data_IF_396149768140
#
_entry.id   IF_396149768140
#
_cell.length_a   1.000
_cell.length_b   1.000
_cell.length_c   1.000
_cell.angle_alpha   90.00
_cell.angle_beta   90.00
_cell.angle_gamma   90.00
#
_symmetry.space_group_name_H-M   'P 1'
#
loop_
_entity.id
_entity.type
_entity.pdbx_description
1 polymer ?
#
# COMPACT_ATOMS: atom_id res chain seq x y z
N UNK A 1 4.12 4.60 21.51
CA UNK A 1 4.11 3.04 22.00
C UNK A 1 6.42 3.41 21.44
N UNK A 2 6.95 2.94 22.38
CA UNK A 2 8.53 2.76 21.85
C UNK A 2 8.64 1.47 21.01
N UNK A 3 9.98 1.69 20.59
CA UNK A 3 10.53 0.46 20.26
C UNK A 3 10.30 -0.92 20.50
N UNK A 4 10.38 -1.05 21.69
CA UNK A 4 10.55 -1.93 22.66
C UNK A 4 8.97 -2.32 22.61
N UNK A 5 7.99 -1.70 22.48
CA UNK A 5 7.03 -2.36 22.44
C UNK A 5 6.44 -2.87 21.18
N UNK A 6 7.26 -2.23 20.26
CA UNK A 6 5.85 -2.52 18.91
C UNK A 6 7.23 -4.33 18.70
N UNK A 7 8.26 -3.69 19.23
CA UNK A 7 8.89 -5.34 18.74
C UNK A 7 8.76 -6.13 19.40
N UNK A 8 8.03 -5.99 21.13
CA UNK A 8 7.04 -7.34 21.15
C UNK A 8 5.42 -7.58 20.90
N UNK A 9 5.07 -6.67 20.80
CA UNK A 9 3.53 -6.59 19.85
C UNK A 9 3.27 -7.54 18.60
N UNK A 10 4.43 -6.99 18.06
CA UNK A 10 4.34 -6.81 16.69
C UNK A 10 5.20 -8.12 15.94
N UNK A 11 6.66 -7.73 15.77
CA UNK A 11 7.82 -8.15 15.36
C UNK A 11 8.03 -9.70 15.92
N UNK A 12 8.40 -9.61 17.56
CA UNK A 12 8.46 -10.98 17.90
C UNK A 12 7.17 -12.29 17.60
N UNK A 13 5.95 -11.74 17.67
CA UNK A 13 5.36 -12.59 17.64
C UNK A 13 4.83 -13.11 15.73
N UNK A 14 5.20 -11.92 14.92
CA UNK A 14 5.16 -12.40 13.62
C UNK A 14 6.39 -13.21 12.83
N UNK A 15 7.58 -12.95 13.83
CA UNK A 15 8.94 -13.65 13.42
C UNK A 15 8.54 -14.73 14.38
N UNK A 16 8.17 -15.26 15.08
CA UNK A 16 8.02 -16.59 15.67
C UNK A 16 6.74 -17.21 14.68
N UNK A 17 6.17 -16.82 13.67
CA UNK A 17 4.96 -17.25 13.20
C UNK A 17 5.48 -17.65 11.98
N UNK A 18 6.06 -16.52 11.57
CA UNK A 18 6.75 -16.96 9.79
C UNK A 18 8.29 -16.69 10.17
N UNK A 19 8.73 -18.23 9.88
CA UNK A 19 10.03 -18.11 9.71
C UNK A 19 10.96 -17.86 8.81
N UNK A 20 12.08 -17.65 8.26
CA UNK A 20 12.81 -17.11 7.01
C UNK A 20 12.53 -16.09 6.58
N UNK A 21 11.81 -15.12 7.35
CA UNK A 21 11.22 -13.73 6.79
C UNK A 21 12.31 -13.15 5.80
N UNK A 22 12.02 -12.59 4.76
CA UNK A 22 12.07 -11.91 3.65
C UNK A 22 11.38 -10.89 3.48
N UNK A 23 12.07 -9.60 3.28
CA UNK A 23 11.15 -8.35 3.02
C UNK A 23 11.73 -7.88 1.42
N UNK A 24 10.92 -8.24 0.63
CA UNK A 24 10.13 -8.13 -0.76
C UNK A 24 9.71 -6.49 -1.18
N UNK A 25 10.98 -5.76 -1.48
CA UNK A 25 10.50 -4.20 -1.39
C UNK A 25 10.08 -4.20 -3.18
N UNK A 26 8.95 -3.44 -3.16
CA UNK A 26 8.28 -3.15 -4.59
C UNK A 26 8.32 -1.79 -5.02
N UNK A 27 8.54 -0.86 -3.72
CA UNK A 27 8.29 0.73 -3.84
C UNK A 27 9.00 0.81 -2.84
N UNK A 28 10.63 1.69 -3.07
CA UNK A 28 11.45 2.54 -1.75
C UNK A 28 11.57 3.74 -2.14
N UNK A 29 11.14 4.73 -1.53
CA UNK A 29 11.44 6.06 -1.43
C UNK A 29 12.12 7.28 -0.15
N UNK A 30 12.51 7.88 -0.30
CA UNK A 30 12.42 8.92 0.65
C UNK A 30 12.43 10.52 0.26
N UNK A 31 11.67 11.37 1.14
CA UNK A 31 11.86 13.09 1.27
C UNK A 31 11.59 13.57 2.46
N UNK A 32 11.57 14.67 1.96
CA UNK A 32 11.92 15.66 3.58
C UNK A 32 10.14 15.66 3.61
N UNK A 33 9.18 16.30 3.99
CA UNK A 33 7.91 16.05 4.82
C UNK A 33 7.51 17.53 4.67
N UNK A 34 6.81 18.28 3.76
CA UNK A 34 6.37 19.58 3.49
C UNK A 34 5.08 20.03 4.03
N UNK A 35 4.47 19.23 4.32
CA UNK A 35 2.84 19.73 4.83
C UNK A 35 3.25 19.56 6.49
N UNK A 36 3.54 19.20 7.18
CA UNK A 36 3.20 19.99 8.83
C UNK A 36 4.52 20.68 9.45
N UNK A 37 5.71 20.64 8.35
CA UNK A 37 6.82 21.39 8.95
C UNK A 37 7.43 20.67 10.06
N UNK A 38 7.12 19.30 10.66
CA UNK A 38 7.90 18.63 11.28
C UNK A 38 9.02 18.57 10.50
N UNK A 39 10.37 18.25 11.51
CA UNK A 39 12.17 18.36 10.71
C UNK A 39 11.93 16.70 10.39
N UNK A 40 12.71 16.47 9.44
CA UNK A 40 13.31 15.13 9.52
C UNK A 40 12.60 14.59 7.92
N UNK A 41 13.24 13.35 7.28
CA UNK A 41 12.89 12.91 6.46
C UNK A 41 12.10 11.56 6.68
N UNK A 42 10.82 11.47 5.73
CA UNK A 42 10.09 10.87 5.68
C UNK A 42 10.76 9.08 4.93
N UNK A 43 10.65 7.93 5.22
CA UNK A 43 11.22 6.97 4.13
C UNK A 43 9.87 5.85 4.18
N UNK A 44 9.79 5.46 2.80
CA UNK A 44 8.18 4.84 2.35
C UNK A 44 9.03 3.47 2.07
N UNK A 45 8.43 2.13 2.93
CA UNK A 45 8.71 0.90 2.06
C UNK A 45 7.41 0.44 1.94
N UNK A 46 7.20 -0.59 0.74
CA UNK A 46 5.99 -1.03 0.37
C UNK A 46 6.07 -2.31 -0.40
N UNK A 47 5.37 -3.56 -0.07
CA UNK A 47 6.04 -4.97 -0.93
C UNK A 47 5.31 -6.11 -0.26
N UNK A 48 6.07 -7.36 0.21
CA UNK A 48 5.63 -8.36 1.04
C UNK A 48 6.46 -8.54 2.03
N UNK A 49 6.21 -9.14 3.13
CA UNK A 49 7.05 -9.92 4.20
C UNK A 49 6.95 -11.50 3.65
N UNK A 50 7.33 -11.81 3.26
CA UNK A 50 7.89 -13.00 2.62
C UNK A 50 8.52 -13.89 4.27
N UNK A 51 7.84 -15.44 3.99
CA UNK A 51 8.19 -16.68 5.33
C UNK A 51 7.49 -17.32 4.59
N UNK A 52 8.20 -18.45 5.37
CA UNK A 52 7.55 -19.79 6.28
C UNK A 52 6.43 -19.44 6.91
N UNK A 53 5.02 -19.78 6.73
CA UNK A 53 4.06 -19.72 7.84
C UNK A 53 3.64 -20.79 8.96
N UNK A 54 4.53 -20.78 9.83
CA UNK A 54 4.88 -22.53 10.47
C UNK A 54 3.71 -22.54 12.11
N UNK A 55 3.57 -21.24 12.47
CA UNK A 55 2.79 -21.27 13.88
C UNK A 55 2.02 -19.88 13.77
N UNK A 56 0.83 -20.03 14.30
CA UNK A 56 -0.21 -19.36 14.20
C UNK A 56 0.14 -17.86 14.60
N UNK A 57 -0.51 -16.69 13.76
CA UNK A 57 -0.64 -15.59 14.30
C UNK A 57 -1.49 -14.64 14.14
N UNK A 58 -2.40 -14.32 14.97
CA UNK A 58 -3.26 -13.34 15.36
C UNK A 58 -4.54 -13.75 15.57
N UNK A 59 -4.38 -15.62 15.51
CA UNK A 59 -5.75 -16.80 15.58
C UNK A 59 -5.65 -17.20 14.19
N UNK A 60 -4.93 -16.75 13.22
CA UNK A 60 -4.84 -17.43 11.62
C UNK A 60 -4.24 -18.68 12.00
N UNK A 61 -4.82 -19.60 11.70
CA UNK A 61 -3.83 -21.10 11.77
C UNK A 61 -2.80 -21.04 10.73
N UNK A 62 -1.44 -21.50 10.81
CA UNK A 62 -0.46 -21.53 9.87
C UNK A 62 -0.22 -22.51 8.74
N UNK A 63 0.09 -22.17 7.72
CA UNK A 63 -0.25 -22.90 6.09
C UNK A 63 0.66 -24.15 6.18
N UNK A 64 1.96 -24.12 6.88
CA UNK A 64 3.08 -24.99 6.60
C UNK A 64 3.68 -24.25 4.96
N UNK A 65 3.45 -23.11 4.84
CA UNK A 65 3.73 -22.75 3.38
C UNK A 65 4.18 -21.74 3.33
N UNK A 66 4.83 -21.22 2.26
CA UNK A 66 5.67 -19.70 1.81
C UNK A 66 4.05 -18.93 2.00
N UNK A 67 4.09 -17.88 2.66
CA UNK A 67 3.28 -17.43 2.57
C UNK A 67 3.68 -15.75 3.19
N UNK A 68 2.71 -14.47 2.22
CA UNK A 68 3.50 -13.16 1.99
C UNK A 68 2.28 -12.69 3.00
N UNK A 69 2.72 -11.12 3.70
CA UNK A 69 2.07 -10.36 4.68
C UNK A 69 2.20 -8.91 3.36
N UNK A 70 1.33 -8.71 2.50
CA UNK A 70 1.65 -7.13 1.98
C UNK A 70 1.87 -6.08 3.29
N UNK A 71 2.38 -5.23 3.26
CA UNK A 71 2.60 -4.10 4.19
C UNK A 71 2.98 -2.67 3.24
N UNK A 72 2.77 -1.99 4.05
CA UNK A 72 3.01 -0.22 3.76
C UNK A 72 3.80 0.09 5.17
N UNK A 73 5.43 0.79 5.08
CA UNK A 73 5.59 1.04 6.31
C UNK A 73 6.12 2.72 6.30
N UNK A 74 5.87 2.99 6.94
CA UNK A 74 6.87 4.96 6.57
C UNK A 74 7.15 5.11 7.94
N UNK A 75 8.31 5.49 7.78
CA UNK A 75 9.77 5.57 9.23
C UNK A 75 9.82 7.75 8.62
N UNK A 76 9.74 7.77 10.00
CA UNK A 76 10.16 9.56 10.21
C UNK A 76 11.69 9.46 10.50
N UNK A 77 12.51 9.66 10.13
CA UNK A 77 14.26 9.91 10.34
C UNK A 77 14.62 11.19 10.50
N UNK A 78 15.06 11.39 12.07
CA UNK A 78 15.60 12.49 12.47
C UNK A 78 17.09 12.41 13.53
N UNK A 79 18.06 13.01 12.69
CA UNK A 79 19.58 12.81 13.27
C UNK A 79 19.97 10.96 12.85
N UNK A 80 19.78 10.54 11.95
CA UNK A 80 20.04 9.21 11.59
C UNK A 80 19.45 7.85 12.55
N UNK A 81 18.18 8.67 12.83
CA UNK A 81 17.59 7.34 14.13
C UNK A 81 15.56 7.64 13.28
N UNK A 82 15.65 6.69 13.64
CA UNK A 82 13.72 6.77 12.98
C UNK A 82 12.87 6.76 14.54
N UNK A 83 12.58 8.11 14.51
CA UNK A 83 11.15 8.49 15.61
C UNK A 83 10.05 8.28 15.63
N UNK A 84 9.57 8.17 13.99
CA UNK A 84 8.25 7.81 14.04
C UNK A 84 8.38 6.72 13.35
N UNK A 85 7.55 5.64 13.75
CA UNK A 85 6.75 4.37 12.26
C UNK A 85 5.07 4.16 12.38
N UNK A 86 4.48 4.40 10.85
CA UNK A 86 3.42 3.58 10.64
C UNK A 86 3.56 2.51 9.81
N UNK A 87 3.04 1.48 10.29
CA UNK A 87 2.86 -0.30 9.47
C UNK A 87 1.61 -0.39 9.45
N UNK A 88 1.37 -0.50 8.29
CA UNK A 88 -0.12 -0.98 7.76
C UNK A 88 1.08 -2.34 7.25
N UNK A 89 -0.53 -3.53 7.82
CA UNK A 89 0.13 -5.26 7.06
C UNK A 89 -1.68 -5.19 6.63
N UNK A 90 -1.67 -5.87 5.30
CA UNK A 90 -2.81 -6.64 5.00
C UNK A 90 -3.07 -8.20 4.72
N UNK A 91 -3.91 -7.80 6.50
CA UNK A 91 -4.03 -8.91 7.44
C UNK A 91 -5.22 -10.10 6.61
N UNK A 92 -6.30 -9.24 5.83
CA UNK A 92 -7.25 -10.08 5.45
C UNK A 92 -6.36 -10.72 3.81
N UNK A 93 -5.52 -10.54 3.17
CA UNK A 93 -4.44 -11.31 2.60
C UNK A 93 -3.64 -12.39 2.95
N UNK A 94 -3.70 -12.27 4.24
CA UNK A 94 -3.00 -13.19 5.26
C UNK A 94 -3.82 -14.59 5.25
N UNK A 95 -5.02 -14.13 5.78
CA UNK A 95 -6.34 -15.04 5.50
C UNK A 95 -6.31 -15.85 4.59
N UNK A 96 -7.01 -15.10 3.21
CA UNK A 96 -7.50 -15.78 2.29
C UNK A 96 -6.59 -16.69 2.05
N UNK A 97 -4.61 -17.09 2.03
CA UNK A 97 -3.90 -17.47 1.48
C UNK A 97 -4.13 -18.77 2.95
N UNK A 98 -4.75 -18.44 4.19
CA UNK A 98 -4.68 -19.83 5.01
C UNK A 98 -6.17 -19.90 5.02
N UNK A 99 -6.88 -20.24 3.71
CA UNK A 99 -7.85 -20.61 2.88
C UNK A 99 -9.35 -19.88 4.03
N UNK A 100 -9.21 -18.94 4.89
CA UNK A 100 -10.15 -17.93 5.01
C UNK A 100 -10.73 -17.24 4.43
N UNK A 101 -11.91 -16.80 3.93
CA UNK A 101 -12.94 -15.70 3.22
C UNK A 101 -13.63 -15.06 3.95
N UNK A 102 -13.00 -14.07 4.87
CA UNK A 102 -13.97 -13.01 5.17
C UNK A 102 -14.53 -12.34 4.97
N UNK A 103 -14.34 -11.97 3.35
CA UNK A 103 -14.90 -10.68 2.59
C UNK A 103 -15.48 -11.77 1.51
N UNK A 104 -16.77 -11.46 0.58
CA UNK A 104 -17.10 -11.66 -0.99
C UNK A 104 -16.09 -12.04 -1.71
N UNK A 105 -16.24 -12.79 -2.92
CA UNK A 105 -15.48 -13.14 -3.73
C UNK A 105 -14.66 -11.17 -4.46
N UNK A 106 -13.79 -10.99 -4.35
CA UNK A 106 -12.90 -9.57 -5.10
C UNK A 106 -12.73 -9.81 -6.38
N UNK A 107 -12.92 -8.80 -7.10
CA UNK A 107 -12.53 -8.72 -8.59
C UNK A 107 -11.51 -8.70 -8.93
N UNK A 108 -10.15 -8.28 -8.29
CA UNK A 108 -9.00 -7.59 -8.14
C UNK A 108 -8.28 -9.15 -8.22
N UNK A 109 -6.84 -8.25 -8.23
CA UNK A 109 -5.84 -10.12 -8.04
C UNK A 109 -5.64 -9.81 -6.57
N UNK A 110 -5.39 -10.78 -5.96
CA UNK A 110 -5.46 -11.05 -4.02
C UNK A 110 -4.21 -12.12 -3.71
N UNK A 111 -3.83 -12.81 -4.60
CA UNK A 111 -2.53 -13.79 -4.40
C UNK A 111 -1.34 -12.88 -4.11
N UNK A 112 -0.99 -12.23 -5.09
CA UNK A 112 0.51 -11.53 -5.13
C UNK A 112 -0.11 -9.73 -5.34
N UNK A 113 0.33 -8.71 -4.50
CA UNK A 113 0.02 -7.68 -4.82
C UNK A 113 1.34 -7.26 -5.88
N UNK A 114 1.19 -6.99 -7.54
CA UNK A 114 1.92 -6.85 -8.04
C UNK A 114 3.10 -5.22 -7.52
N UNK A 115 4.02 -5.17 -8.05
CA UNK A 115 4.95 -4.43 -8.08
C UNK A 115 4.73 -3.15 -9.31
N UNK A 116 5.40 -2.03 -9.33
CA UNK A 116 5.32 -0.95 -10.69
C UNK A 116 6.02 -2.57 -11.67
N UNK A 117 5.37 -2.20 -13.17
CA UNK A 117 5.66 -2.91 -14.08
C UNK A 117 6.84 -2.73 -14.65
N UNK A 118 7.59 -1.69 -14.54
CA UNK A 118 8.83 -1.20 -15.51
C UNK A 118 10.22 -1.34 -13.93
N UNK A 119 9.98 -1.48 -12.75
CA UNK A 119 10.53 -1.90 -11.69
C UNK A 119 10.83 -0.46 -11.34
N UNK A 120 10.84 0.21 -10.96
CA UNK A 120 11.39 2.17 -11.12
C UNK A 120 11.01 2.12 -10.08
N UNK A 121 10.31 1.36 -9.04
CA UNK A 121 9.46 1.66 -7.62
C UNK A 121 10.45 1.69 -6.57
N UNK A 122 12.04 1.15 -6.77
CA UNK A 122 13.11 1.49 -5.58
C UNK A 122 13.93 2.33 -5.79
N UNK A 123 13.61 3.51 -5.20
CA UNK A 123 14.41 5.31 -5.46
C UNK A 123 15.68 4.90 -4.33
N UNK A 124 16.96 4.69 -4.56
CA UNK A 124 18.02 4.56 -3.62
C UNK A 124 18.31 5.86 -4.19
N UNK A 125 18.31 6.37 -5.21
CA UNK A 125 19.14 7.54 -5.85
C UNK A 125 18.53 9.03 -4.56
N UNK A 126 19.77 9.85 -4.56
CA UNK A 126 18.83 11.05 -4.11
C UNK A 126 17.40 11.83 -4.16
N UNK A 127 17.57 12.75 -3.31
CA UNK A 127 15.86 13.23 -3.34
C UNK A 127 15.59 13.97 -4.41
N UNK A 128 15.34 14.47 -5.21
CA UNK A 128 13.94 14.78 -6.28
C UNK A 128 13.32 15.95 -6.16
N UNK A 129 13.21 17.24 -6.61
CA UNK A 129 12.03 18.06 -6.14
C UNK A 129 10.91 16.97 -6.91
N UNK A 130 9.92 17.30 -5.44
CA UNK A 130 8.16 16.51 -5.12
C UNK A 130 7.82 17.39 -5.47
N UNK A 131 7.36 18.63 -5.72
CA UNK A 131 7.16 19.84 -5.61
C UNK A 131 5.66 19.27 -6.61
N UNK A 132 6.00 19.22 -8.10
CA UNK A 132 4.79 19.01 -8.96
C UNK A 132 3.90 17.60 -8.61
N UNK A 133 4.67 16.64 -8.62
CA UNK A 133 4.11 15.77 -7.97
C UNK A 133 3.36 15.75 -6.94
N UNK A 134 3.48 16.77 -6.14
CA UNK A 134 2.76 16.71 -4.98
C UNK A 134 1.42 17.07 -5.39
N UNK A 135 1.65 18.97 -5.83
CA UNK A 135 0.47 19.66 -6.58
C UNK A 135 -0.60 18.87 -7.39
N UNK A 136 -0.21 17.65 -8.06
CA UNK A 136 -0.51 16.26 -9.02
C UNK A 136 -1.87 15.93 -8.08
N UNK A 137 -0.97 15.34 -6.95
CA UNK A 137 -1.69 14.53 -5.98
C UNK A 137 -2.81 14.83 -5.15
N UNK A 138 -2.58 16.53 -4.98
CA UNK A 138 -3.51 17.59 -3.98
C UNK A 138 -4.91 17.91 -5.09
N UNK A 139 -4.41 17.93 -6.33
CA UNK A 139 -5.74 18.13 -7.09
C UNK A 139 -6.47 17.13 -6.87
N UNK A 140 -6.12 15.74 -7.85
CA UNK A 140 -6.43 14.58 -7.60
C UNK A 140 -7.22 14.20 -6.49
N UNK A 141 -6.56 14.49 -5.27
CA UNK A 141 -7.56 14.67 -4.05
C UNK A 141 -8.88 15.18 -3.97
N UNK A 142 -8.51 16.10 -4.16
CA UNK A 142 -9.78 17.57 -4.47
C UNK A 142 -10.64 17.37 -5.68
N UNK A 143 -10.17 16.56 -6.60
CA UNK A 143 -11.43 16.62 -7.51
C UNK A 143 -12.04 15.12 -7.30
N UNK A 144 -11.13 14.42 -6.79
CA UNK A 144 -12.29 12.75 -5.87
C UNK A 144 -12.88 13.44 -5.25
N UNK A 145 -12.80 14.18 -4.12
CA UNK A 145 -13.51 14.46 -3.28
C UNK A 145 -14.65 15.33 -3.65
N UNK A 146 -14.36 16.48 -4.42
CA UNK A 146 -15.49 17.26 -5.26
C UNK A 146 -16.71 16.17 -6.04
N UNK A 147 -16.04 15.10 -6.78
CA UNK A 147 -16.91 14.19 -7.60
C UNK A 147 -17.83 13.44 -6.28
N UNK A 148 -17.44 13.10 -5.56
CA UNK A 148 -17.84 12.06 -4.26
C UNK A 148 -19.06 13.31 -3.66
N UNK A 149 -18.88 14.32 -3.65
CA UNK A 149 -19.99 15.13 -2.92
C UNK A 149 -20.73 15.49 -4.03
N UNK A 150 -20.47 15.23 -5.50
CA UNK A 150 -21.40 15.52 -6.23
C UNK A 150 -22.55 14.47 -6.69
N UNK A 151 -21.89 13.14 -6.65
CA UNK A 151 -22.96 12.11 -6.58
C UNK A 151 -24.10 11.94 -6.03
N UNK A 152 -24.55 12.77 -4.72
CA UNK A 152 -25.45 13.43 -4.69
C UNK A 152 -26.89 14.24 -5.38
N UNK A 153 -25.80 14.33 -6.47
CA UNK A 153 -26.76 15.74 -7.08
C UNK A 153 -26.54 14.71 -8.50
N UNK A 154 -27.62 14.51 -9.21
CA UNK A 154 -27.70 13.94 -10.69
C UNK A 154 -27.28 14.71 -11.81
N UNK A 155 -26.26 15.26 -11.40
CA UNK A 155 -25.52 16.47 -12.52
C UNK A 155 -25.05 15.21 -13.74
N UNK A 156 -25.45 15.37 -14.81
CA UNK A 156 -24.50 14.77 -16.11
C UNK A 156 -23.41 14.79 -15.99
N UNK A 157 -21.94 14.04 -15.81
CA UNK A 157 -20.89 14.01 -15.58
C UNK A 157 -20.51 14.12 -17.75
N UNK A 158 -20.04 15.63 -17.66
CA UNK A 158 -19.25 15.66 -19.24
C UNK A 158 -18.46 14.36 -19.46
N UNK A 159 -17.28 13.78 -18.84
CA UNK A 159 -16.00 12.89 -18.63
C UNK A 159 -16.88 11.56 -18.68
N UNK A 160 -16.04 10.76 -19.16
CA UNK A 160 -16.06 9.20 -18.59
C UNK A 160 -15.04 9.29 -17.27
N UNK A 161 -15.60 8.17 -16.46
CA UNK A 161 -14.42 7.97 -15.55
C UNK A 161 -12.75 7.71 -15.82
N UNK A 162 -13.14 7.06 -16.84
CA UNK A 162 -11.36 6.94 -17.96
C UNK A 162 -10.64 7.83 -18.34
N UNK A 163 -11.41 8.83 -18.48
CA UNK A 163 -10.85 10.51 -18.78
C UNK A 163 -10.64 11.37 -17.60
N UNK A 164 -11.42 11.30 -16.75
CA UNK A 164 -10.77 12.20 -15.38
C UNK A 164 -9.41 11.25 -14.88
N UNK A 165 -9.61 10.24 -14.55
CA UNK A 165 -8.59 9.83 -14.07
C UNK A 165 -7.53 9.97 -15.02
N UNK A 166 -7.45 9.96 -15.92
CA UNK A 166 -6.61 10.45 -16.96
C UNK A 166 -5.81 11.76 -16.91
N UNK A 167 -6.21 12.61 -16.03
CA UNK A 167 -6.11 13.91 -15.84
C UNK A 167 -4.58 13.67 -14.69
N UNK A 168 -4.43 12.46 -14.38
CA UNK A 168 -3.59 12.31 -12.77
C UNK A 168 -2.81 11.37 -13.07
N UNK A 169 -3.40 10.22 -13.48
CA UNK A 169 -2.66 8.73 -13.71
C UNK A 169 -1.91 8.16 -15.16
N UNK A 170 -1.33 7.46 -15.20
CA UNK A 170 -0.78 7.04 -16.48
C UNK A 170 -1.44 6.21 -16.91
N UNK A 171 -1.76 5.61 -18.25
CA UNK A 171 -2.66 4.36 -18.33
C UNK A 171 -2.52 3.29 -17.71
N UNK A 172 -0.77 3.10 -17.48
CA UNK A 172 -0.28 1.86 -17.58
C UNK A 172 -0.37 1.41 -15.60
N UNK A 173 -0.50 2.52 -14.99
CA UNK A 173 -1.02 2.42 -13.55
C UNK A 173 -0.89 0.93 -12.80
N UNK A 174 -0.44 1.35 -11.81
CA UNK A 174 -0.80 -0.11 -10.75
C UNK A 174 -2.21 0.38 -9.96
N UNK A 175 -2.74 -0.12 -9.53
CA UNK A 175 -3.63 0.17 -8.43
C UNK A 175 -3.36 -1.05 -7.09
N UNK A 176 -2.97 -0.27 -5.96
CA UNK A 176 -2.70 -1.40 -4.78
C UNK A 176 -3.75 -1.54 -3.74
N UNK A 177 -5.21 -1.98 -4.55
CA UNK A 177 -6.01 -1.95 -3.77
C UNK A 177 -5.88 -3.14 -2.48
N UNK A 178 -6.65 -3.07 -1.72
CA UNK A 178 -6.55 -3.87 -0.27
C UNK A 178 -7.03 -5.43 -0.68
N UNK A 179 -6.72 -6.25 -0.14
CA UNK A 179 -7.47 -7.53 -0.08
C UNK A 179 -8.90 -7.38 0.29
N UNK A 180 -9.93 -7.79 -0.46
CA UNK A 180 -11.44 -7.32 -0.36
C UNK A 180 -12.38 -6.57 -1.74
N UNK A 181 -10.89 -5.69 -2.17
CA UNK A 181 -11.12 -5.09 -3.29
C UNK A 181 -9.96 -5.91 -4.63
N UNK A 182 -9.03 -5.56 -4.25
CA UNK A 182 -7.51 -6.45 -5.17
C UNK A 182 -7.06 -5.44 -5.93
N UNK A 183 -5.47 -5.89 -6.22
CA UNK A 183 -5.11 -5.01 -7.58
C UNK A 183 -5.40 -5.17 -8.89
N UNK A 184 -5.25 -4.17 -9.49
CA UNK A 184 -5.26 -4.28 -10.89
C UNK A 184 -4.25 -3.14 -12.08
N UNK A 185 -4.23 -3.21 -13.02
CA UNK A 185 -3.33 -2.82 -14.08
C UNK A 185 -4.20 -1.81 -14.72
N UNK A 186 -4.14 -0.61 -15.11
CA UNK A 186 -4.27 0.17 -16.09
C UNK A 186 -5.78 1.05 -16.00
N UNK A 187 -5.87 2.45 -16.31
CA UNK A 187 -7.38 2.70 -16.03
C UNK A 187 -8.59 2.38 -15.98
N UNK A 188 -8.44 1.25 -17.31
CA UNK A 188 -9.94 0.36 -17.53
C UNK A 188 -10.36 -0.40 -16.75
N UNK A 189 -9.03 -1.00 -16.37
CA UNK A 189 -9.53 -2.26 -15.66
C UNK A 189 -9.89 -1.82 -14.05
N UNK A 190 -9.28 -0.31 -13.70
CA UNK A 190 -9.49 -0.31 -12.44
C UNK A 190 -11.30 0.30 -12.50
N UNK A 191 -11.41 1.36 -13.52
CA UNK A 191 -13.06 1.79 -13.69
C UNK A 191 -13.76 0.24 -14.00
N UNK A 192 -13.71 -0.70 -14.43
CA UNK A 192 -14.24 -1.96 -14.09
C UNK A 192 -14.34 -2.73 -13.03
N UNK A 193 -13.47 -2.26 -12.55
CA UNK A 193 -13.85 -2.96 -10.86
C UNK A 193 -14.87 -2.29 -9.90
N UNK A 194 -14.80 -1.23 -10.41
CA UNK A 194 -15.37 -0.14 -9.36
C UNK A 194 -16.68 0.31 -9.68
N UNK A 195 -17.20 -0.23 -10.70
CA UNK A 195 -18.61 -0.23 -11.00
C UNK A 195 -19.29 -1.48 -10.31
#
# INVERSE_FOLDING_TARGET
YGAADVAATFWAPFLTAMTSVQRREDIFFANENSLDGAPGVWVVSMGHLMGLFDQPFLGIAPTRKIAMLRYAEFNRVLDGKIVETALFCDLIHLMHQAGLTPLPPQTGQHLIQPGPRTHDGLMYDGAHDGSETLALINRMIGDIQANSNSAENEAPRDATPQAELALAWHDNMVWWGPDGIGATYTINRYVDQHQ
#
